data_IF_911099516393
#
_entry.id   IF_911099516393
#
_cell.length_a   1.000
_cell.length_b   1.000
_cell.length_c   1.000
_cell.angle_alpha   90.00
_cell.angle_beta   90.00
_cell.angle_gamma   90.00
#
_symmetry.space_group_name_H-M   'P 1'
#
loop_
_entity.id
_entity.type
_entity.pdbx_description
1 polymer ?
#
# COMPACT_ATOMS: atom_id res chain seq x y z
N UNK A 1 -20.47 16.83 -32.93
CA UNK A 1 -19.53 15.05 -32.77
C UNK A 1 -20.39 14.06 -32.26
N UNK A 2 -19.57 13.04 -33.07
CA UNK A 2 -20.44 11.98 -33.63
C UNK A 2 -20.72 11.25 -31.96
N UNK A 3 -21.80 10.02 -31.47
CA UNK A 3 -21.65 9.69 -30.61
C UNK A 3 -20.92 8.37 -30.58
N UNK A 4 -20.87 7.82 -31.66
CA UNK A 4 -19.96 6.54 -31.86
C UNK A 4 -18.22 6.96 -31.42
N UNK A 5 -17.87 8.34 -31.46
CA UNK A 5 -16.21 8.99 -31.41
C UNK A 5 -16.35 8.82 -29.66
N UNK A 6 -17.30 9.43 -28.66
CA UNK A 6 -17.84 9.16 -27.66
C UNK A 6 -17.56 8.07 -26.93
N UNK A 7 -18.51 6.64 -27.72
CA UNK A 7 -18.03 5.67 -27.36
C UNK A 7 -17.10 4.65 -26.96
N UNK A 8 -16.07 5.16 -28.37
CA UNK A 8 -14.84 4.57 -28.72
C UNK A 8 -13.97 5.47 -27.45
N UNK A 9 -13.96 6.66 -27.36
CA UNK A 9 -13.10 7.31 -26.37
C UNK A 9 -13.37 6.63 -25.10
N UNK A 10 -14.72 6.22 -24.39
CA UNK A 10 -15.44 5.99 -22.95
C UNK A 10 -14.60 4.32 -23.10
N UNK A 11 -14.34 3.40 -23.74
CA UNK A 11 -14.28 2.32 -24.36
C UNK A 11 -12.30 2.52 -23.82
N UNK A 12 -12.40 3.39 -24.52
CA UNK A 12 -10.64 3.50 -24.38
C UNK A 12 -9.96 3.61 -22.98
N UNK A 13 -10.91 5.11 -22.15
CA UNK A 13 -10.99 5.39 -20.92
C UNK A 13 -10.96 4.28 -20.00
N UNK A 14 -12.14 3.16 -20.56
CA UNK A 14 -12.56 1.75 -19.59
C UNK A 14 -10.86 1.01 -19.27
N UNK A 15 -10.70 0.76 -20.73
CA UNK A 15 -9.20 -0.18 -20.54
C UNK A 15 -8.83 0.16 -20.12
N UNK A 16 -7.74 1.70 -20.38
CA UNK A 16 -6.92 2.14 -19.68
C UNK A 16 -6.93 2.31 -17.89
N UNK A 17 -7.99 2.46 -17.20
CA UNK A 17 -8.47 2.53 -15.44
C UNK A 17 -8.22 1.08 -15.43
N UNK A 18 -8.47 0.25 -16.10
CA UNK A 18 -8.26 -1.21 -15.76
C UNK A 18 -6.61 -1.01 -15.46
N UNK A 19 -5.72 -0.84 -16.64
CA UNK A 19 -4.51 -0.79 -17.06
C UNK A 19 -3.65 -0.24 -16.16
N UNK A 20 -4.52 1.29 -15.86
CA UNK A 20 -3.01 1.76 -14.39
C UNK A 20 -4.02 0.80 -12.58
N UNK A 21 -5.68 0.35 -13.02
CA UNK A 21 -5.80 -0.90 -11.30
C UNK A 21 -4.86 -1.49 -11.25
N UNK A 22 -4.50 -2.37 -12.19
CA UNK A 22 -3.38 -3.11 -11.98
C UNK A 22 -2.17 -2.92 -11.89
N UNK A 23 -1.79 -2.05 -12.69
CA UNK A 23 -0.53 -1.62 -12.42
C UNK A 23 -0.04 -1.08 -11.17
N UNK A 24 -1.23 0.10 -10.41
CA UNK A 24 -0.87 0.05 -8.83
C UNK A 24 -1.01 -0.50 -8.01
N UNK A 25 -1.56 -1.96 -8.21
CA UNK A 25 -1.97 -3.02 -7.59
C UNK A 25 -0.26 -3.91 -7.84
N UNK A 26 0.22 -4.29 -8.39
CA UNK A 26 1.81 -4.71 -8.52
C UNK A 26 2.95 -3.80 -8.01
N UNK A 27 2.30 -2.42 -7.79
CA UNK A 27 3.73 -1.39 -7.35
C UNK A 27 3.35 -0.95 -5.62
N UNK A 28 4.75 -2.06 -4.90
CA UNK A 28 4.73 -2.46 -3.49
C UNK A 28 5.63 -0.92 -3.35
N UNK A 29 5.77 -0.40 -1.85
CA UNK A 29 6.52 0.36 -1.43
C UNK A 29 6.28 -0.39 0.14
N UNK A 30 7.68 0.01 0.44
CA UNK A 30 8.40 -0.47 2.01
C UNK A 30 8.72 0.19 3.11
N UNK A 31 8.26 0.33 4.17
CA UNK A 31 8.38 1.02 5.28
C UNK A 31 8.60 0.15 6.32
N UNK A 32 10.06 0.71 6.65
CA UNK A 32 10.85 -0.24 8.06
C UNK A 32 11.05 1.22 9.02
N UNK A 33 10.73 0.22 10.46
CA UNK A 33 10.68 1.59 11.76
C UNK A 33 11.25 0.38 12.83
N UNK A 34 11.47 1.43 14.21
CA UNK A 34 12.05 0.72 15.20
C UNK A 34 13.51 0.01 14.71
N UNK A 35 13.93 0.77 13.96
CA UNK A 35 15.32 0.37 13.72
C UNK A 35 15.86 -1.26 13.14
N UNK A 36 14.50 -1.30 12.44
CA UNK A 36 14.46 -2.60 11.59
C UNK A 36 13.12 -3.62 11.95
N UNK A 37 12.57 -3.21 13.33
CA UNK A 37 11.85 -4.24 14.05
C UNK A 37 10.43 -4.80 13.50
N UNK A 38 10.00 -3.40 12.87
CA UNK A 38 8.33 -3.42 11.99
C UNK A 38 9.15 -3.18 10.61
N UNK A 39 8.49 -3.69 9.32
CA UNK A 39 8.30 -3.37 8.35
C UNK A 39 7.02 -3.71 7.72
N UNK A 40 6.48 -2.79 7.26
CA UNK A 40 5.08 -2.82 6.18
C UNK A 40 5.58 -2.50 4.57
N UNK A 41 4.49 -3.57 3.95
CA UNK A 41 4.72 -3.26 2.53
C UNK A 41 3.36 -3.17 2.50
N UNK A 42 3.14 -2.05 1.68
CA UNK A 42 1.90 -1.48 0.56
C UNK A 42 1.88 -1.41 -0.79
N UNK A 43 1.00 -1.63 -1.50
CA UNK A 43 0.98 -1.39 -2.73
C UNK A 43 0.32 -0.06 -3.23
N UNK A 44 0.32 0.06 -4.68
CA UNK A 44 -0.32 1.38 -5.07
C UNK A 44 -1.88 1.98 -4.86
N UNK A 45 -2.53 0.89 -4.63
CA UNK A 45 -4.18 1.60 -4.17
C UNK A 45 -4.18 1.13 -2.65
N UNK A 46 -3.12 1.46 -2.13
CA UNK A 46 -3.20 1.95 -0.61
C UNK A 46 -3.80 0.38 0.29
N UNK A 47 -3.64 -1.07 -0.37
CA UNK A 47 -3.62 -2.38 0.10
C UNK A 47 -2.09 -2.66 1.07
N UNK A 48 -2.27 -2.90 2.39
CA UNK A 48 -1.25 -3.60 3.23
C UNK A 48 -1.08 -4.82 2.58
N UNK A 49 0.10 -5.06 1.93
CA UNK A 49 0.27 -6.42 1.54
C UNK A 49 1.23 -7.31 2.16
N UNK A 50 2.18 -6.79 3.06
CA UNK A 50 2.50 -7.78 4.63
C UNK A 50 3.05 -6.76 4.81
N UNK A 51 3.47 -7.55 6.56
CA UNK A 51 4.09 -6.71 7.72
C UNK A 51 4.22 -7.87 8.29
N UNK A 52 6.21 -7.12 8.49
CA UNK A 52 7.03 -8.37 9.26
C UNK A 52 7.35 -7.65 10.45
N UNK A 53 7.37 -8.44 11.64
CA UNK A 53 7.52 -8.05 13.53
C UNK A 53 8.48 -9.26 13.66
N UNK A 54 10.10 -8.59 14.21
CA UNK A 54 10.40 -9.40 14.85
C UNK A 54 10.39 -9.67 16.10
N UNK A 55 11.06 -10.51 16.65
CA UNK A 55 10.73 -11.46 17.94
C UNK A 55 11.00 -10.46 19.05
N UNK A 56 11.88 -9.50 18.93
CA UNK A 56 12.06 -8.68 19.85
C UNK A 56 11.77 -7.43 20.51
N UNK A 57 10.42 -7.21 19.49
CA UNK A 57 9.21 -6.46 20.01
C UNK A 57 8.10 -7.12 20.13
N UNK A 58 7.70 -8.59 20.60
CA UNK A 58 7.20 -8.98 20.82
C UNK A 58 6.84 -9.53 22.20
N UNK A 59 6.82 -8.57 22.98
CA UNK A 59 6.92 -8.41 24.65
C UNK A 59 5.33 -8.44 25.08
N UNK A 60 5.03 -9.40 25.65
CA UNK A 60 3.40 -9.62 26.41
C UNK A 60 3.20 -8.56 27.46
N UNK A 61 4.13 -8.12 27.89
CA UNK A 61 3.87 -7.19 29.08
C UNK A 61 4.66 -5.77 28.51
N UNK A 62 4.54 -5.31 27.45
CA UNK A 62 4.47 -4.08 26.25
C UNK A 62 4.25 -4.15 25.38
N UNK A 63 3.03 -4.77 25.11
CA UNK A 63 2.33 -4.87 23.64
C UNK A 63 1.77 -3.06 23.69
N UNK A 64 2.50 -1.92 24.23
CA UNK A 64 1.70 -0.60 23.43
C UNK A 64 3.17 0.07 22.41
N UNK A 65 4.46 -0.14 23.36
CA UNK A 65 5.33 -0.33 21.67
C UNK A 65 5.19 -1.37 21.04
N UNK A 66 4.54 -2.15 20.75
CA UNK A 66 4.41 -2.62 19.51
C UNK A 66 3.34 -2.40 18.64
N UNK A 67 2.36 -2.04 19.10
CA UNK A 67 1.05 -0.68 18.37
C UNK A 67 1.45 -0.05 18.09
N UNK A 68 2.70 0.76 18.60
CA UNK A 68 3.15 2.17 18.53
C UNK A 68 3.96 2.41 17.17
N UNK A 69 4.70 0.95 17.21
CA UNK A 69 5.28 0.61 16.03
C UNK A 69 4.58 -0.15 14.40
N UNK A 70 3.75 -0.61 14.80
CA UNK A 70 2.88 -0.92 13.84
C UNK A 70 2.10 0.05 12.98
N UNK A 71 1.70 0.94 13.94
CA UNK A 71 0.81 2.08 13.18
C UNK A 71 2.13 3.07 12.69
N UNK A 72 3.16 3.31 13.35
CA UNK A 72 3.99 3.88 12.68
C UNK A 72 4.43 3.26 10.89
N UNK A 73 4.68 2.18 11.32
CA UNK A 73 5.55 0.82 9.51
C UNK A 73 4.18 1.41 8.75
N UNK A 74 3.06 1.25 9.23
CA UNK A 74 1.83 1.18 8.56
C UNK A 74 1.39 2.21 7.39
N UNK A 75 1.57 3.97 8.58
CA UNK A 75 1.39 4.84 8.14
C UNK A 75 2.68 5.40 7.34
N UNK A 76 3.63 5.38 7.23
CA UNK A 76 4.91 5.43 6.40
C UNK A 76 4.85 4.80 4.97
N UNK A 77 4.45 3.39 5.40
CA UNK A 77 3.92 2.76 3.83
C UNK A 77 3.46 3.40 3.14
N UNK A 78 2.15 3.88 3.90
CA UNK A 78 0.63 4.64 3.52
C UNK A 78 1.41 5.49 2.63
N UNK A 79 2.53 6.19 3.50
CA UNK A 79 2.68 7.56 2.75
C UNK A 79 3.19 7.50 1.56
N UNK A 80 4.09 6.48 1.61
CA UNK A 80 5.17 6.47 0.58
C UNK A 80 4.56 5.87 -0.80
N UNK A 81 3.58 5.27 -0.66
CA UNK A 81 2.65 4.67 -1.83
C UNK A 81 1.58 5.97 -2.77
N UNK A 82 1.44 7.18 -2.16
CA UNK A 82 0.44 7.98 -2.56
C UNK A 82 1.50 8.57 -4.11
#
# INVERSE_FOLDING_TARGET
MKMNDLMKQAQQMQKRMLEIREELANRTVEATVGGGMVTAVVNGQQEVISLRITPEVVDPEDTEMLEDLVVAAVNEALQQSQ
#
